data_IF_460071466181
#
_entry.id   IF_460071466181
#
_cell.length_a   1.000
_cell.length_b   1.000
_cell.length_c   1.000
_cell.angle_alpha   90.00
_cell.angle_beta   90.00
_cell.angle_gamma   90.00
#
_symmetry.space_group_name_H-M   'P 1'
#
loop_
_entity.id
_entity.type
_entity.pdbx_description
1 polymer ?
#
# COMPACT_ATOMS: atom_id res chain seq x y z
N UNK A 1 11.50 -17.89 0.46
CA UNK A 1 12.00 -16.30 -0.61
C UNK A 1 12.65 -17.01 -1.80
N UNK A 2 11.98 -17.04 -2.50
CA UNK A 2 12.51 -16.67 -3.97
C UNK A 2 13.00 -15.51 -4.76
N UNK A 3 14.41 -15.96 -4.80
CA UNK A 3 15.44 -14.50 -5.54
C UNK A 3 15.72 -14.39 -6.97
N UNK A 4 14.98 -13.33 -7.75
CA UNK A 4 15.41 -13.06 -9.08
C UNK A 4 16.88 -13.40 -9.33
N UNK A 5 17.14 -14.35 -10.02
CA UNK A 5 18.59 -15.04 -10.07
C UNK A 5 18.68 -15.13 -11.95
N UNK A 6 20.05 -15.02 -12.05
CA UNK A 6 20.31 -15.15 -13.92
C UNK A 6 19.77 -16.17 -14.59
N UNK A 7 20.10 -17.81 -13.35
CA UNK A 7 19.31 -18.71 -14.13
C UNK A 7 17.74 -18.72 -14.15
N UNK A 8 17.26 -18.14 -13.30
CA UNK A 8 15.68 -17.78 -13.80
C UNK A 8 15.62 -16.66 -14.42
N UNK A 9 15.89 -16.10 -15.06
CA UNK A 9 15.57 -15.01 -15.99
C UNK A 9 15.98 -15.82 -17.72
N UNK A 10 17.46 -16.76 -17.29
CA UNK A 10 17.06 -17.32 -18.38
C UNK A 10 16.48 -18.15 -18.45
N UNK A 11 15.87 -18.88 -17.97
CA UNK A 11 14.59 -19.96 -18.17
C UNK A 11 13.36 -19.72 -18.25
N UNK A 12 12.53 -17.98 -17.92
CA UNK A 12 11.82 -17.67 -18.06
C UNK A 12 11.36 -17.72 -19.41
N UNK A 13 10.11 -17.39 -19.46
CA UNK A 13 9.43 -17.30 -21.44
C UNK A 13 9.82 -15.91 -21.89
N UNK A 14 10.19 -16.39 -22.59
CA UNK A 14 10.41 -14.85 -23.48
C UNK A 14 10.19 -14.71 -24.42
N UNK A 15 8.87 -13.84 -25.49
CA UNK A 15 8.43 -13.56 -26.33
C UNK A 15 7.80 -12.27 -26.87
N UNK A 16 7.83 -12.23 -28.39
CA UNK A 16 7.00 -10.92 -29.06
C UNK A 16 5.37 -10.83 -28.25
N UNK A 17 5.28 -9.37 -27.44
CA UNK A 17 3.83 -9.77 -27.12
C UNK A 17 3.20 -8.39 -28.20
N UNK A 18 1.77 -8.71 -28.11
CA UNK A 18 0.95 -7.73 -28.91
C UNK A 18 1.36 -6.72 -29.40
N UNK A 19 1.98 -5.95 -28.63
CA UNK A 19 2.37 -4.84 -28.93
C UNK A 19 3.89 -4.56 -29.82
N UNK A 20 4.63 -5.86 -29.81
CA UNK A 20 5.27 -6.19 -30.21
C UNK A 20 6.77 -5.78 -29.86
N UNK A 21 6.43 -5.42 -28.44
CA UNK A 21 7.97 -5.34 -27.19
C UNK A 21 7.87 -7.07 -27.07
N UNK A 22 9.39 -6.91 -27.40
CA UNK A 22 10.48 -8.48 -26.82
C UNK A 22 10.28 -8.51 -24.66
N UNK A 23 9.32 -9.15 -24.73
CA UNK A 23 8.19 -9.38 -23.57
C UNK A 23 9.19 -10.60 -22.48
N UNK A 24 9.77 -10.27 -21.15
CA UNK A 24 10.18 -11.22 -20.40
C UNK A 24 9.16 -11.64 -19.40
N UNK A 25 8.88 -12.78 -19.30
CA UNK A 25 7.54 -13.22 -18.69
C UNK A 25 7.74 -13.87 -17.51
N UNK A 26 8.14 -13.16 -16.32
CA UNK A 26 8.45 -14.01 -14.92
C UNK A 26 7.26 -13.80 -13.77
N UNK A 27 5.77 -13.84 -14.36
CA UNK A 27 4.53 -13.80 -13.83
C UNK A 27 4.80 -15.42 -12.88
N UNK A 28 4.22 -15.02 -11.41
CA UNK A 28 3.75 -16.24 -10.54
C UNK A 28 4.84 -16.77 -10.40
N UNK A 29 5.95 -16.57 -10.33
CA UNK A 29 7.65 -17.33 -9.51
C UNK A 29 7.77 -17.05 -8.25
N UNK A 30 6.84 -16.44 -7.46
CA UNK A 30 7.10 -16.36 -6.16
C UNK A 30 8.14 -15.37 -5.91
N UNK A 31 8.46 -14.31 -6.45
CA UNK A 31 9.62 -13.43 -6.48
C UNK A 31 9.39 -12.32 -5.56
N UNK A 32 9.89 -12.44 -4.19
CA UNK A 32 9.90 -11.18 -3.50
C UNK A 32 10.80 -10.32 -3.36
N UNK A 33 11.75 -10.14 -3.62
CA UNK A 33 13.08 -9.16 -4.03
C UNK A 33 13.35 -8.75 -5.35
N UNK A 34 13.11 -8.13 -6.15
CA UNK A 34 13.76 -7.59 -7.33
C UNK A 34 15.51 -7.27 -7.56
N UNK A 35 15.92 -8.67 -7.85
CA UNK A 35 17.36 -8.32 -8.39
C UNK A 35 17.90 -8.37 -9.42
N UNK A 36 19.06 -8.63 -9.77
CA UNK A 36 19.85 -9.05 -10.96
C UNK A 36 19.31 -8.64 -12.12
N UNK A 37 18.45 -7.65 -12.53
CA UNK A 37 17.70 -7.75 -13.79
C UNK A 37 19.21 -7.10 -14.94
N UNK A 38 20.07 -6.41 -14.40
CA UNK A 38 21.06 -6.43 -15.18
C UNK A 38 21.67 -8.29 -16.16
N UNK A 39 21.21 -9.05 -15.85
CA UNK A 39 21.36 -10.05 -16.62
C UNK A 39 20.50 -10.68 -17.24
N UNK A 40 19.15 -9.77 -17.48
CA UNK A 40 18.45 -9.29 -18.88
C UNK A 40 19.15 -9.10 -19.93
N UNK A 41 20.24 -8.15 -19.86
CA UNK A 41 21.57 -7.36 -20.66
C UNK A 41 20.45 -6.41 -21.16
N UNK A 42 19.60 -5.80 -20.90
CA UNK A 42 18.42 -4.69 -21.00
C UNK A 42 18.15 -4.62 -22.60
N UNK A 43 17.93 -6.40 -22.64
CA UNK A 43 16.89 -6.51 -24.48
C UNK A 43 15.66 -6.48 -24.13
N UNK A 44 14.89 -6.16 -23.03
CA UNK A 44 13.11 -6.09 -22.74
C UNK A 44 12.78 -5.16 -23.31
N UNK A 45 11.85 -4.62 -23.89
CA UNK A 45 10.58 -3.44 -24.17
C UNK A 45 9.66 -3.73 -22.88
N UNK A 46 9.77 -4.87 -22.79
CA UNK A 46 8.55 -5.42 -21.62
C UNK A 46 8.87 -6.64 -20.57
N UNK A 47 8.48 -6.26 -19.30
CA UNK A 47 8.69 -7.05 -18.28
C UNK A 47 7.37 -7.33 -17.39
N UNK A 48 6.88 -8.50 -17.13
CA UNK A 48 6.37 -8.95 -16.78
C UNK A 48 6.99 -9.86 -14.97
N UNK A 49 6.19 -9.27 -14.33
CA UNK A 49 6.21 -9.16 -12.71
C UNK A 49 5.16 -9.61 -11.69
N UNK A 50 3.97 -9.88 -12.68
CA UNK A 50 2.74 -9.82 -12.23
C UNK A 50 2.62 -11.36 -11.19
N UNK A 51 1.69 -11.02 -10.18
CA UNK A 51 1.53 -12.47 -9.61
C UNK A 51 2.80 -13.20 -8.37
N UNK A 52 3.06 -11.90 -8.04
CA UNK A 52 4.62 -12.23 -7.18
C UNK A 52 4.10 -11.90 -5.69
N UNK A 53 5.33 -11.45 -4.89
CA UNK A 53 5.17 -11.36 -3.55
C UNK A 53 6.64 -10.40 -3.17
N UNK A 54 6.60 -8.86 -4.41
CA UNK A 54 7.36 -8.29 -4.59
C UNK A 54 6.68 -7.12 -3.33
N UNK A 55 7.46 -6.71 -2.49
CA UNK A 55 7.55 -5.62 -1.92
C UNK A 55 7.61 -4.03 -1.71
N UNK A 56 8.64 -4.04 -2.65
CA UNK A 56 9.27 -2.74 -2.86
C UNK A 56 9.85 -3.11 -4.30
N UNK A 57 10.04 -1.80 -5.06
CA UNK A 57 10.71 -1.80 -6.02
C UNK A 57 12.45 -0.92 -6.02
N UNK A 58 13.17 -1.42 -5.98
CA UNK A 58 14.09 -1.17 -5.69
C UNK A 58 15.26 -1.80 -6.21
N UNK A 59 16.58 -1.31 -6.55
CA UNK A 59 17.89 -1.91 -7.44
C UNK A 59 17.64 -2.62 -8.93
N UNK A 60 16.53 -1.81 -9.82
CA UNK A 60 16.17 -1.58 -10.95
C UNK A 60 17.85 -0.91 -11.54
N UNK A 61 18.49 -2.06 -11.82
CA UNK A 61 19.82 -1.57 -12.90
C UNK A 61 19.23 -1.17 -14.25
N UNK A 62 20.11 -0.04 -14.69
CA UNK A 62 19.90 0.15 -15.98
C UNK A 62 19.05 0.14 -16.94
N UNK A 63 17.55 0.21 -16.97
CA UNK A 63 16.85 -0.50 -18.13
C UNK A 63 16.27 0.55 -19.39
N UNK A 64 17.67 0.65 -20.20
CA UNK A 64 17.14 1.90 -20.99
C UNK A 64 16.08 1.20 -22.18
N UNK A 65 15.82 0.42 -22.18
CA UNK A 65 15.19 -0.22 -23.43
C UNK A 65 13.36 -0.38 -22.74
N UNK A 66 13.58 -0.51 -21.56
CA UNK A 66 12.21 -0.50 -20.47
C UNK A 66 11.43 0.75 -21.19
N UNK A 67 9.66 0.03 -21.68
CA UNK A 67 8.67 0.67 -21.99
C UNK A 67 7.98 0.13 -21.02
N UNK A 68 7.18 -0.93 -21.08
CA UNK A 68 6.48 -1.51 -19.77
C UNK A 68 6.77 -2.32 -18.39
N UNK A 69 6.42 -2.21 -17.28
CA UNK A 69 6.67 -2.71 -16.49
C UNK A 69 5.22 -3.15 -15.48
N UNK A 70 5.05 -4.25 -15.86
CA UNK A 70 3.96 -5.09 -15.19
C UNK A 70 4.05 -5.51 -13.37
N UNK A 71 3.05 -4.98 -12.69
CA UNK A 71 3.47 -5.59 -11.52
C UNK A 71 2.30 -5.65 -10.74
N UNK A 72 1.27 -6.53 -11.54
CA UNK A 72 -0.20 -6.86 -10.86
C UNK A 72 0.13 -7.69 -9.69
N UNK A 73 -1.11 -7.55 -8.54
CA UNK A 73 -0.90 -9.05 -7.87
C UNK A 73 0.47 -9.26 -7.17
N UNK A 74 1.00 -7.98 -6.32
CA UNK A 74 1.68 -7.70 -5.78
C UNK A 74 2.07 -7.11 -3.82
N UNK A 75 2.50 -6.88 -3.45
CA UNK A 75 2.63 -6.48 -2.12
C UNK A 75 3.44 -4.97 -2.41
N UNK A 76 3.94 -4.14 -3.30
CA UNK A 76 4.11 -3.41 -3.55
C UNK A 76 4.23 -2.04 -2.47
N UNK A 77 4.18 -1.66 -1.58
CA UNK A 77 4.22 -0.54 -0.81
C UNK A 77 5.18 0.80 -0.94
N UNK A 78 6.39 0.86 -1.54
CA UNK A 78 7.40 1.59 -1.71
C UNK A 78 8.52 1.43 -3.41
N UNK A 79 8.32 2.64 -3.68
CA UNK A 79 9.62 3.03 -4.75
C UNK A 79 10.69 3.93 -4.46
N UNK A 80 11.70 3.43 -4.86
CA UNK A 80 12.66 3.90 -4.72
C UNK A 80 13.00 5.16 -5.65
N UNK A 81 13.41 6.74 -4.86
CA UNK A 81 13.95 7.58 -5.71
C UNK A 81 14.35 7.50 -7.35
N UNK A 82 15.73 6.66 -7.37
CA UNK A 82 16.08 6.48 -8.54
C UNK A 82 15.24 5.52 -9.80
N UNK A 83 14.49 5.58 -9.65
CA UNK A 83 13.18 4.32 -10.60
C UNK A 83 13.51 5.52 -11.81
N UNK A 84 13.27 6.74 -11.99
CA UNK A 84 13.49 7.31 -13.19
C UNK A 84 14.70 7.11 -13.88
N UNK A 85 15.45 7.44 -13.21
CA UNK A 85 17.04 7.13 -13.43
C UNK A 85 16.92 5.47 -14.62
N UNK A 86 16.74 5.04 -13.48
CA UNK A 86 17.24 3.26 -13.93
C UNK A 86 15.99 3.18 -15.19
N UNK A 87 15.34 3.84 -15.54
CA UNK A 87 14.21 3.02 -16.63
C UNK A 87 13.48 4.69 -16.86
N UNK A 88 14.35 4.98 -17.96
CA UNK A 88 14.34 6.53 -18.50
C UNK A 88 13.29 6.36 -19.69
N UNK A 89 13.05 5.48 -20.36
CA UNK A 89 12.22 5.35 -21.37
C UNK A 89 10.63 4.24 -21.00
N UNK A 90 10.79 3.90 -20.05
CA UNK A 90 9.53 3.96 -19.29
C UNK A 90 7.92 4.53 -19.45
N UNK A 91 6.90 3.90 -20.56
CA UNK A 91 5.81 4.62 -20.77
C UNK A 91 4.34 3.96 -20.35
N UNK A 92 4.45 2.89 -19.68
CA UNK A 92 3.94 1.98 -19.51
C UNK A 92 4.21 1.19 -17.52
N UNK A 93 3.17 1.65 -16.54
CA UNK A 93 3.64 1.09 -15.16
C UNK A 93 1.92 0.63 -14.95
N UNK A 94 2.26 -0.45 -14.68
CA UNK A 94 0.71 -1.31 -14.21
C UNK A 94 1.08 -1.95 -12.85
N UNK A 95 1.24 -1.53 -11.54
CA UNK A 95 0.81 -1.93 -10.26
C UNK A 95 -0.56 -1.64 -9.87
N UNK A 96 -1.59 -2.45 -10.31
CA UNK A 96 -3.02 -2.59 -9.97
C UNK A 96 -2.89 -4.06 -8.86
N UNK A 97 -3.63 -3.51 -7.92
CA UNK A 97 -3.51 -4.41 -7.01
C UNK A 97 -2.18 -4.88 -5.89
N UNK A 98 -1.92 -4.06 -5.38
CA UNK A 98 -0.88 -3.76 -4.66
C UNK A 98 -1.20 -3.10 -3.20
N UNK A 99 -0.08 -2.61 -2.47
CA UNK A 99 -0.17 -1.51 -1.07
C UNK A 99 0.09 -0.70 -0.63
N UNK A 100 0.37 0.29 -1.99
CA UNK A 100 0.84 1.66 -1.90
C UNK A 100 -0.58 2.46 -1.37
N UNK A 101 -0.10 3.14 -0.61
CA UNK A 101 -0.83 4.02 0.32
C UNK A 101 -1.09 5.48 0.42
N UNK A 102 0.91 5.71 -0.01
CA UNK A 102 1.10 6.97 0.24
C UNK A 102 1.25 7.54 -1.12
N UNK A 103 1.08 9.22 -0.95
CA UNK A 103 1.26 9.87 -2.23
C UNK A 103 2.55 10.43 -2.42
N UNK A 104 3.95 10.04 -1.38
CA UNK A 104 5.21 10.04 -1.78
C UNK A 104 5.84 9.07 -3.04
N UNK A 105 5.13 7.84 -2.81
CA UNK A 105 5.46 7.07 -4.21
C UNK A 105 4.93 7.52 -5.08
N UNK A 106 4.06 8.56 -5.58
CA UNK A 106 3.78 9.09 -6.80
C UNK A 106 4.54 10.09 -7.35
N UNK A 107 5.46 10.71 -6.00
CA UNK A 107 6.66 11.95 -6.12
C UNK A 107 7.87 11.29 -7.09
N UNK A 108 7.74 9.62 -6.40
CA UNK A 108 8.67 8.82 -7.10
C UNK A 108 8.88 8.51 -8.41
N UNK A 109 7.25 8.29 -8.69
CA UNK A 109 7.18 7.81 -10.18
C UNK A 109 7.23 9.21 -10.97
N UNK A 110 7.33 10.78 -10.46
CA UNK A 110 6.68 11.86 -11.56
C UNK A 110 8.25 11.94 -11.86
N UNK A 111 9.02 11.52 -11.51
CA UNK A 111 10.23 11.50 -12.27
C UNK A 111 10.27 11.07 -13.63
N UNK A 112 9.81 9.99 -13.99
CA UNK A 112 9.56 8.78 -15.36
C UNK A 112 8.61 10.20 -16.32
N UNK A 113 9.66 11.21 -16.91
CA UNK A 113 8.92 12.20 -17.76
C UNK A 113 8.19 11.28 -18.98
N UNK A 114 8.33 10.10 -19.27
CA UNK A 114 8.14 9.67 -20.48
C UNK A 114 7.00 8.56 -20.11
N UNK A 115 6.35 8.72 -18.94
CA UNK A 115 5.38 7.77 -18.25
C UNK A 115 4.00 8.18 -18.93
N UNK A 116 3.31 7.66 -19.88
CA UNK A 116 2.21 7.84 -20.30
C UNK A 116 0.61 6.94 -19.88
N UNK A 117 1.01 5.70 -19.20
CA UNK A 117 0.26 5.29 -18.80
C UNK A 117 0.84 4.89 -17.12
N UNK A 118 -0.67 4.51 -16.25
CA UNK A 118 -0.30 4.47 -14.77
C UNK A 118 -1.35 3.88 -14.46
N UNK A 119 -1.64 2.88 -13.70
CA UNK A 119 -2.91 1.82 -13.06
C UNK A 119 -2.26 1.71 -11.70
N UNK A 120 -2.48 2.75 -10.56
CA UNK A 120 -3.01 2.04 -9.19
C UNK A 120 -4.09 1.31 -8.70
N UNK A 121 -5.27 0.80 -9.70
CA UNK A 121 -6.15 0.79 -9.15
C UNK A 121 -6.33 -0.61 -8.25
N UNK A 122 -6.84 -0.64 -6.95
CA UNK A 122 -6.87 -1.77 -6.08
C UNK A 122 -5.23 -1.65 -5.09
N UNK A 123 -5.46 -0.02 -4.88
CA UNK A 123 -4.23 0.50 -3.74
C UNK A 123 -4.78 1.33 -3.08
N UNK A 124 -4.71 1.67 -1.74
CA UNK A 124 -5.23 2.24 -0.55
C UNK A 124 -4.81 4.22 -0.76
N UNK A 125 -3.93 4.46 -2.19
CA UNK A 125 -3.32 5.63 -2.21
C UNK A 125 -4.60 5.86 -3.45
N UNK A 126 -5.39 5.30 -3.95
CA UNK A 126 -6.49 5.70 -4.49
C UNK A 126 -7.95 5.68 -4.40
N UNK A 127 -7.82 5.95 -2.82
CA UNK A 127 -9.32 6.29 -1.80
C UNK A 127 -8.43 8.06 -1.48
N UNK A 128 -7.46 8.28 -1.50
CA UNK A 128 -7.03 9.56 -1.19
C UNK A 128 -8.10 10.41 -1.58
N UNK A 129 -8.50 11.30 -0.78
CA UNK A 129 -9.06 12.74 -1.76
C UNK A 129 -8.30 13.40 -2.27
N UNK A 130 -8.65 13.89 -3.87
CA UNK A 130 -7.68 14.59 -4.33
C UNK A 130 -6.64 13.60 -5.03
N UNK A 131 -6.54 12.14 -5.06
CA UNK A 131 -5.54 11.17 -5.58
C UNK A 131 -5.57 11.54 -6.81
N UNK A 132 -6.50 11.13 -7.70
CA UNK A 132 -6.27 11.44 -9.22
C UNK A 132 -5.92 12.73 -9.99
N UNK A 133 -6.08 13.88 -8.95
CA UNK A 133 -6.02 15.34 -9.38
C UNK A 133 -4.29 15.39 -9.09
N UNK A 134 -4.29 15.21 -8.04
CA UNK A 134 -2.31 15.11 -7.50
C UNK A 134 -1.53 14.57 -8.80
N UNK A 135 -1.62 12.61 -9.15
CA UNK A 135 -1.30 12.34 -10.15
C UNK A 135 -0.97 13.04 -11.23
N UNK A 136 -2.02 13.46 -11.85
CA UNK A 136 -2.39 14.21 -13.06
C UNK A 136 -1.18 16.01 -13.15
N UNK A 137 -1.54 16.21 -11.77
CA UNK A 137 -0.35 17.43 -11.56
C UNK A 137 0.85 16.85 -11.38
N UNK A 138 1.37 16.26 -11.19
CA UNK A 138 2.84 15.77 -10.68
C UNK A 138 3.29 15.25 -11.87
N UNK A 139 2.26 14.43 -13.08
CA UNK A 139 2.72 13.43 -14.28
C UNK A 139 1.78 14.52 -15.38
N UNK A 140 2.33 15.63 -15.33
CA UNK A 140 1.30 16.18 -17.27
C UNK A 140 1.48 15.61 -18.68
N UNK A 141 2.65 14.59 -18.41
CA UNK A 141 2.48 13.83 -19.70
C UNK A 141 1.15 12.65 -19.97
N UNK A 142 1.25 12.32 -18.67
CA UNK A 142 0.23 10.84 -18.68
C UNK A 142 -1.33 10.68 -19.13
N UNK A 143 -1.31 9.99 -19.75
CA UNK A 143 -2.65 10.21 -20.74
C UNK A 143 -3.98 9.14 -20.56
N UNK A 144 -3.03 7.76 -19.68
CA UNK A 144 -4.14 6.92 -18.77
C UNK A 144 -3.92 6.98 -17.76
N UNK A 145 -4.71 7.19 -16.82
CA UNK A 145 -5.00 6.88 -15.05
C UNK A 145 -5.71 5.78 -14.64
N UNK A 146 -5.73 4.76 -14.80
CA UNK A 146 -6.48 3.68 -13.91
C UNK A 146 -7.33 3.16 -14.84
N UNK A 147 -6.87 2.98 -15.92
CA UNK A 147 -7.71 2.74 -17.41
C UNK A 147 -8.34 3.64 -17.91
N UNK A 148 -8.63 4.88 -17.39
CA UNK A 148 -9.41 6.15 -17.65
C UNK A 148 -8.33 7.49 -18.48
N UNK A 149 -9.16 7.47 -19.36
CA UNK A 149 -8.07 8.68 -20.45
C UNK A 149 -8.26 10.04 -19.42
N UNK A 150 -6.97 10.61 -19.49
CA UNK A 150 -6.61 11.93 -18.77
C UNK A 150 -7.37 12.91 -19.80
N UNK A 151 -8.16 14.00 -19.04
CA UNK A 151 -8.73 14.76 -19.97
C UNK A 151 -8.29 16.04 -19.51
N UNK A 152 -8.00 16.80 -20.67
CA UNK A 152 -7.14 18.29 -21.00
C UNK A 152 -8.38 19.60 -19.29
N UNK A 153 -9.18 19.08 -19.51
CA UNK A 153 -10.18 19.79 -18.78
C UNK A 153 -9.47 19.48 -16.81
N UNK A 154 -9.26 18.31 -16.90
CA UNK A 154 -8.51 17.63 -15.55
C UNK A 154 -7.65 17.87 -15.29
N UNK A 155 -6.62 18.21 -16.52
CA UNK A 155 -4.71 18.94 -15.84
C UNK A 155 -5.18 20.18 -15.70
N UNK A 156 -6.21 21.06 -16.30
CA UNK A 156 -6.55 22.48 -16.16
C UNK A 156 -7.16 22.56 -14.77
N UNK A 157 -7.93 21.46 -14.12
CA UNK A 157 -7.94 21.61 -12.86
C UNK A 157 -7.02 21.04 -11.93
N UNK A 158 -6.43 20.65 -11.97
CA UNK A 158 -5.46 19.91 -11.10
C UNK A 158 -4.27 21.27 -11.09
N UNK A 159 -4.17 22.10 -11.97
CA UNK A 159 -3.44 23.01 -12.06
C UNK A 159 -3.75 23.93 -11.04
N UNK A 160 -5.03 24.40 -11.28
CA UNK A 160 -5.48 25.57 -10.80
C UNK A 160 -5.78 24.80 -9.28
N UNK A 161 -6.28 23.87 -8.71
CA UNK A 161 -6.40 23.31 -7.52
C UNK A 161 -4.72 23.46 -6.80
N UNK A 162 -3.25 23.02 -7.39
CA UNK A 162 -2.37 22.80 -6.82
C UNK A 162 -1.35 24.27 -6.88
N UNK A 163 -1.62 24.81 -7.86
CA UNK A 163 -1.19 26.18 -7.95
C UNK A 163 -1.51 27.12 -7.12
N UNK A 164 -3.06 27.08 -6.72
CA UNK A 164 -2.92 28.20 -5.17
C UNK A 164 -2.80 27.84 -3.57
N UNK A 165 -3.24 28.93 -3.33
CA UNK A 165 -2.66 28.80 -1.64
C UNK A 165 -2.93 27.67 -1.15
N UNK A 166 -4.19 27.41 -1.19
CA UNK A 166 -5.14 26.32 -0.38
C UNK A 166 -4.44 24.88 -0.73
N UNK A 167 -4.08 24.52 -2.54
CA UNK A 167 -3.41 23.77 -2.74
C UNK A 167 -1.78 23.69 -2.31
N UNK A 168 -1.08 24.67 -1.97
CA UNK A 168 0.09 24.39 -1.53
C UNK A 168 -0.29 23.72 0.38
N UNK A 169 -1.34 24.55 0.74
CA UNK A 169 -1.62 23.69 2.35
C UNK A 169 -1.95 22.00 2.08
N UNK A 170 -2.59 22.05 0.66
CA UNK A 170 -3.19 20.22 0.49
C UNK A 170 -1.97 19.73 0.59
N UNK A 171 -0.85 20.02 -0.41
CA UNK A 171 0.39 19.26 -0.33
C UNK A 171 1.23 19.34 0.67
N UNK A 172 0.88 20.13 1.54
CA UNK A 172 1.92 19.92 2.73
C UNK A 172 1.66 19.40 3.75
N UNK A 173 0.30 19.23 3.93
CA UNK A 173 -0.94 18.24 4.36
C UNK A 173 -0.36 16.78 4.10
N UNK A 174 -0.37 16.50 2.96
CA UNK A 174 0.12 15.41 2.31
C UNK A 174 1.18 15.01 2.79
N UNK A 175 1.93 15.93 2.55
CA UNK A 175 3.38 15.52 3.42
C UNK A 175 3.99 15.39 4.57
N UNK A 176 2.98 16.04 5.51
CA UNK A 176 2.76 15.86 6.65
C UNK A 176 2.06 15.15 7.11
N UNK A 177 1.15 13.96 6.85
CA UNK A 177 0.48 13.21 6.86
C UNK A 177 1.23 11.85 7.23
N UNK A 178 2.44 11.95 6.33
CA UNK A 178 3.11 10.54 6.63
C UNK A 178 4.32 11.06 8.15
N UNK A 179 4.07 12.34 8.75
CA UNK A 179 4.24 12.45 10.13
C UNK A 179 3.69 12.18 11.47
N UNK A 180 2.02 12.91 11.49
CA UNK A 180 1.45 13.53 12.16
C UNK A 180 0.44 12.86 12.80
N UNK A 181 -0.46 12.23 12.26
CA UNK A 181 -1.47 11.65 12.91
C UNK A 181 -1.99 10.25 13.25
N UNK A 182 -1.79 9.37 12.30
CA UNK A 182 -2.58 7.90 12.74
C UNK A 182 -1.07 7.21 13.47
N UNK A 183 0.35 7.31 13.09
CA UNK A 183 1.14 7.05 13.95
C UNK A 183 1.58 7.46 15.49
N UNK A 184 1.10 8.93 15.78
CA UNK A 184 1.33 9.06 16.97
C UNK A 184 -0.19 9.28 17.79
N UNK A 185 -1.12 9.23 17.13
CA UNK A 185 -2.21 8.45 18.00
C UNK A 185 -2.44 7.23 18.60
N UNK A 186 -2.08 6.50 16.96
CA UNK A 186 -1.49 4.79 17.45
C UNK A 186 -0.38 4.51 18.42
N UNK A 187 0.18 5.19 18.37
CA UNK A 187 1.69 5.00 19.43
C UNK A 187 1.40 5.64 20.58
N UNK A 188 0.46 6.77 20.87
CA UNK A 188 -0.22 7.09 21.84
C UNK A 188 -1.81 5.85 22.45
N UNK A 189 -2.28 5.78 22.00
CA UNK A 189 -3.10 4.34 21.87
C UNK A 189 -2.16 3.54 22.50
N UNK A 190 -1.39 2.99 22.30
CA UNK A 190 -0.26 2.14 22.29
C UNK A 190 0.38 1.98 23.17
N UNK A 191 0.99 3.13 23.47
CA UNK A 191 1.43 3.54 25.17
C UNK A 191 0.70 3.67 26.36
N UNK A 192 -0.62 4.00 26.38
CA UNK A 192 -1.70 4.04 26.79
C UNK A 192 -1.77 2.54 27.59
N UNK A 193 -1.71 1.15 26.01
CA UNK A 193 -2.41 0.00 26.61
C UNK A 193 -1.20 -0.79 27.05
N UNK A 194 0.66 -0.44 26.72
CA UNK A 194 1.44 -1.12 26.82
C UNK A 194 1.64 -1.01 28.33
N UNK A 195 1.44 -0.38 28.93
CA UNK A 195 1.03 -0.49 30.77
C UNK A 195 0.15 -1.79 31.17
N UNK A 196 -0.62 -2.26 30.21
CA UNK A 196 -1.82 -2.99 31.09
C UNK A 196 -1.66 -4.29 30.44
N UNK A 197 -1.12 -5.43 30.23
CA UNK A 197 -0.44 -6.79 29.93
C UNK A 197 -1.77 -7.56 29.92
N UNK A 198 -3.80 -7.68 30.82
CA UNK A 198 -4.44 -7.86 30.37
C UNK A 198 -5.13 -7.47 29.36
N UNK A 199 -5.02 -6.07 29.20
CA UNK A 199 -5.63 -5.53 27.91
C UNK A 199 -4.96 -6.10 26.99
N UNK A 200 -3.46 -6.15 26.77
CA UNK A 200 -2.87 -6.64 25.44
C UNK A 200 -3.33 -7.84 25.11
N UNK A 201 -3.65 -8.58 25.81
CA UNK A 201 -3.93 -10.47 25.63
C UNK A 201 -5.33 -10.23 25.40
N UNK A 202 -6.25 -9.47 25.68
CA UNK A 202 -7.53 -9.12 24.74
C UNK A 202 -7.68 -8.84 23.64
N UNK A 203 -6.81 -8.05 23.68
CA UNK A 203 -6.55 -6.95 21.96
C UNK A 203 -6.33 -8.27 21.46
N UNK A 204 -4.97 -8.73 21.73
CA UNK A 204 -4.31 -9.59 20.69
C UNK A 204 -5.14 -11.02 20.46
N UNK A 205 -6.41 -11.50 21.27
CA UNK A 205 -7.14 -12.72 20.86
C UNK A 205 -8.33 -11.99 20.24
N UNK A 206 -8.35 -11.13 20.29
CA UNK A 206 -9.76 -10.33 19.24
C UNK A 206 -9.35 -10.00 18.02
N UNK A 207 -8.00 -9.62 17.69
CA UNK A 207 -7.30 -9.27 16.54
C UNK A 207 -7.37 -11.09 15.63
N UNK A 208 -6.52 -11.99 16.91
CA UNK A 208 -6.81 -12.92 16.13
C UNK A 208 -7.48 -13.96 15.60
N UNK A 209 -8.60 -13.87 16.41
CA UNK A 209 -10.16 -13.91 16.70
C UNK A 209 -11.01 -13.46 14.92
N UNK A 210 -10.52 -11.96 14.47
CA UNK A 210 -11.28 -11.62 13.58
C UNK A 210 -11.35 -12.27 11.93
N UNK A 211 -12.15 -12.36 11.68
CA UNK A 211 -12.82 -13.00 10.59
C UNK A 211 -12.13 -12.60 8.93
N UNK A 212 -12.33 -10.91 8.82
CA UNK A 212 -12.21 -10.26 8.00
C UNK A 212 -12.11 -8.63 8.09
N UNK A 213 -11.42 -8.19 7.18
CA UNK A 213 -10.65 -6.96 7.11
C UNK A 213 -11.95 -5.95 7.53
N UNK A 214 -12.61 -5.73 7.80
CA UNK A 214 -13.97 -4.84 8.70
C UNK A 214 -13.54 -4.66 10.04
N UNK A 215 -14.06 -6.03 10.57
CA UNK A 215 -13.55 -6.13 11.99
C UNK A 215 -12.36 -5.35 12.60
N UNK A 216 -11.30 -5.83 11.76
CA UNK A 216 -9.94 -5.39 12.02
C UNK A 216 -9.46 -4.09 11.98
N UNK A 217 -10.38 -3.33 11.37
CA UNK A 217 -9.80 -1.65 10.76
C UNK A 217 -10.94 -1.11 12.00
N UNK A 218 -11.99 -1.98 12.40
CA UNK A 218 -12.87 -1.27 13.71
C UNK A 218 -11.77 -1.67 14.77
N UNK A 219 -11.28 -2.51 14.98
CA UNK A 219 -10.31 -2.95 16.26
C UNK A 219 -9.30 -1.75 15.78
N UNK A 220 -8.74 -1.72 15.09
CA UNK A 220 -7.67 -0.49 15.09
C UNK A 220 -8.11 0.71 15.18
N UNK A 221 -9.74 1.17 14.78
CA UNK A 221 -9.88 2.17 15.06
C UNK A 221 -10.29 2.59 16.76
N UNK A 222 -10.67 1.56 16.80
CA UNK A 222 -11.06 1.60 18.71
C UNK A 222 -9.88 1.48 19.70
N UNK A 223 -8.97 1.16 19.19
CA UNK A 223 -7.61 1.11 19.65
C UNK A 223 -6.95 2.80 19.53
N UNK A 224 -7.29 3.34 18.50
CA UNK A 224 -6.59 4.86 18.02
C UNK A 224 -7.94 5.84 19.02
N UNK A 225 -9.02 5.59 18.99
CA UNK A 225 -9.82 6.59 20.23
C UNK A 225 -9.69 5.93 21.62
N UNK A 226 -9.14 4.98 21.88
CA UNK A 226 -9.25 4.47 23.00
C UNK A 226 -10.57 3.95 23.92
N UNK A 227 -11.38 4.26 22.93
CA UNK A 227 -12.25 3.20 22.87
C UNK A 227 -12.44 1.70 23.67
N UNK A 228 -11.76 0.67 22.91
CA UNK A 228 -11.27 -0.21 23.59
C UNK A 228 -11.05 -0.78 25.13
N UNK A 229 -10.24 0.71 25.32
CA UNK A 229 -9.67 0.77 26.88
C UNK A 229 -11.12 0.44 27.93
N UNK A 230 -11.99 1.47 27.00
CA UNK A 230 -13.57 1.34 27.98
C UNK A 230 -13.92 0.13 28.12
N UNK A 231 -14.60 -0.12 26.47
CA UNK A 231 -15.38 -1.43 26.50
C UNK A 231 -14.72 -3.22 27.43
N UNK A 232 -13.38 -3.05 27.42
CA UNK A 232 -12.96 -4.11 28.45
C UNK A 232 -12.93 -3.96 29.32
N UNK A 233 -12.95 -2.50 29.93
CA UNK A 233 -13.40 -2.26 31.14
C UNK A 233 -14.49 -2.75 31.84
N UNK A 234 -15.78 -2.42 30.77
CA UNK A 234 -17.10 -2.60 30.99
C UNK A 234 -17.41 -3.68 31.11
N UNK A 235 -16.97 -4.70 29.96
CA UNK A 235 -16.99 -6.21 29.99
C UNK A 235 -16.52 -6.96 31.13
N UNK A 236 -15.12 -6.51 31.63
CA UNK A 236 -14.92 -7.00 33.16
C UNK A 236 -15.88 -6.87 34.18
N UNK A 237 -16.59 -5.68 34.28
CA UNK A 237 -17.46 -5.18 35.55
C UNK A 237 -18.21 -5.91 34.88
N UNK A 238 -18.93 -6.29 34.29
CA UNK A 238 -20.76 -7.04 34.06
C UNK A 238 -20.15 -8.72 34.05
N UNK A 239 -18.64 -9.15 34.18
CA UNK A 239 -18.33 -10.21 34.30
C UNK A 239 -18.41 -10.45 36.04
N UNK A 240 -17.70 -9.81 36.66
CA UNK A 240 -17.67 -9.65 38.05
C UNK A 240 -19.11 -9.36 38.32
N UNK A 241 -19.95 -9.02 38.20
CA UNK A 241 -21.44 -8.42 38.55
C UNK A 241 -21.92 -10.00 38.49
N UNK A 242 -21.95 -10.26 37.08
CA UNK A 242 -22.46 -11.85 37.02
C UNK A 242 -21.65 -12.98 37.84
N UNK A 243 -20.82 -12.91 38.46
CA UNK A 243 -19.94 -13.87 39.24
C UNK A 243 -20.31 -13.74 40.69
N UNK A 244 -20.49 -12.27 41.70
CA UNK A 244 -21.07 -12.12 42.57
C UNK A 244 -22.83 -12.77 42.44
N UNK A 245 -23.32 -12.54 41.80
CA UNK A 245 -24.94 -13.20 41.37
C UNK A 245 -24.87 -14.20 41.53
N UNK A 246 -24.12 -14.76 40.79
CA UNK A 246 -23.88 -16.99 40.91
C UNK A 246 -23.07 -16.92 42.37
N UNK A 247 -22.39 -16.36 43.16
CA UNK A 247 -22.20 -16.69 44.56
C UNK A 247 -23.37 -16.25 45.11
N UNK A 248 -24.17 -14.83 45.02
CA UNK A 248 -25.08 -14.93 45.77
C UNK A 248 -26.27 -16.12 45.94
N UNK A 249 -26.37 -16.63 44.58
CA UNK A 249 -27.22 -17.56 44.48
C UNK A 249 -26.64 -19.00 45.21
N UNK A 250 -25.32 -19.26 45.13
CA UNK A 250 -24.88 -20.16 45.85
C UNK A 250 -25.07 -20.31 46.93
N UNK A 251 -24.68 -19.51 47.66
CA UNK A 251 -24.73 -19.01 49.46
C UNK A 251 -26.13 -19.32 49.70
N UNK A 252 -27.48 -18.93 48.99
CA UNK A 252 -28.53 -19.61 48.80
C UNK A 252 -29.26 -20.34 49.30
N UNK A 253 -28.77 -21.54 48.32
CA UNK A 253 -28.84 -23.23 48.63
C UNK A 253 -28.22 -23.91 49.67
N UNK A 254 -27.04 -22.98 50.02
CA UNK A 254 -26.48 -23.60 51.15
C UNK A 254 -27.08 -23.42 53.02
N UNK A 255 -27.65 -22.30 52.98
CA UNK A 255 -28.68 -21.95 54.50
C UNK A 255 -30.39 -22.28 54.35
N UNK A 256 -30.63 -23.74 53.13
CA UNK A 256 -31.82 -24.20 53.61
C UNK A 256 -31.17 -25.76 53.41
#
# INVERSE_FOLDING_TARGET
>A
MVKLNSDLISRALKYLNAVKDYQLDLRGYKISIIENLSATNDQFGSIDLSDNSISKIEELNSLNRLRSLLLINNRIASIQNDFAINCPKLENLILTNNKIADLEVIDNISSCKTLQRLSLVNNLVTKLKYYRLYVIYKMPNLRVLDFQKVKKIEKLEAVKLFESEEGEKIIENIKNKHFNNDDIEFKKGLENIKNNEKVNKIIADKIKNSNNYEELMNIKNKITTGEIVNEIKKEEEEEKEKEKEKEKRKNKYIIN
#
